data_IF_680725741432
#
_entry.id   IF_680725741432
#
_cell.length_a   1.000
_cell.length_b   1.000
_cell.length_c   1.000
_cell.angle_alpha   90.00
_cell.angle_beta   90.00
_cell.angle_gamma   90.00
#
_symmetry.space_group_name_H-M   'P 1'
#
loop_
_entity.id
_entity.type
_entity.pdbx_description
1 polymer ?
#
# COMPACT_ATOMS: atom_id res chain seq x y z
N UNK A 1 21.42 48.50 12.04
CA UNK A 1 21.73 47.07 12.33
C UNK A 1 23.48 47.73 13.09
N UNK A 2 23.35 47.46 14.72
CA UNK A 2 24.56 47.32 14.88
C UNK A 2 25.75 46.32 15.19
N UNK A 3 26.46 46.74 14.68
CA UNK A 3 27.60 45.10 14.63
C UNK A 3 27.82 44.54 16.30
N UNK A 4 27.90 43.11 15.97
CA UNK A 4 28.21 42.41 17.69
C UNK A 4 29.61 42.79 17.22
N UNK A 5 29.77 43.04 19.02
CA UNK A 5 31.50 43.44 19.09
C UNK A 5 31.49 42.14 20.03
N UNK A 6 32.45 40.97 18.90
CA UNK A 6 32.63 40.23 19.97
C UNK A 6 33.89 40.18 21.23
N UNK A 7 34.25 41.16 21.66
CA UNK A 7 35.03 41.45 22.90
C UNK A 7 34.56 41.55 23.83
N UNK A 8 33.40 41.35 24.43
CA UNK A 8 32.59 41.41 25.67
C UNK A 8 32.69 40.32 26.46
N UNK A 9 32.88 39.50 26.07
CA UNK A 9 33.12 38.20 26.91
C UNK A 9 34.66 37.51 27.10
N UNK A 10 35.25 38.71 27.81
CA UNK A 10 36.74 37.97 28.43
C UNK A 10 35.64 37.89 29.82
N UNK A 11 36.04 36.24 30.04
CA UNK A 11 36.29 35.93 31.71
C UNK A 11 35.37 35.21 32.23
N UNK A 12 34.54 34.12 32.05
CA UNK A 12 33.49 33.59 33.21
C UNK A 12 34.12 34.00 34.73
N UNK A 13 33.50 34.79 35.59
CA UNK A 13 34.11 35.04 36.51
C UNK A 13 34.02 33.76 37.58
N UNK A 14 34.00 32.21 37.14
CA UNK A 14 33.88 31.26 38.08
C UNK A 14 35.35 30.53 37.62
N UNK A 15 36.34 30.95 37.89
CA UNK A 15 37.74 30.00 37.87
C UNK A 15 37.35 28.78 38.80
N UNK A 16 36.53 27.90 38.60
CA UNK A 16 36.47 26.71 39.22
C UNK A 16 38.16 25.71 39.13
N UNK A 17 38.71 26.08 40.48
CA UNK A 17 39.95 25.51 40.48
C UNK A 17 39.93 23.50 39.80
N UNK A 18 39.90 23.19 38.69
CA UNK A 18 39.32 21.96 38.21
C UNK A 18 40.89 21.37 38.79
N UNK A 19 41.04 20.80 39.79
CA UNK A 19 42.47 20.19 40.26
C UNK A 19 42.73 18.93 39.09
N UNK A 20 42.04 19.00 37.73
CA UNK A 20 42.08 18.17 36.85
C UNK A 20 41.70 18.46 35.21
N UNK A 21 42.46 19.38 34.57
CA UNK A 21 41.83 20.01 33.65
C UNK A 21 41.43 18.98 32.39
N UNK A 22 42.27 18.11 32.39
CA UNK A 22 42.33 16.76 31.55
C UNK A 22 41.15 15.64 31.65
N UNK A 23 40.46 16.11 32.67
CA UNK A 23 39.79 15.07 33.38
C UNK A 23 38.28 15.56 32.70
N UNK A 24 38.01 16.81 32.78
CA UNK A 24 36.95 17.07 32.46
C UNK A 24 37.06 17.72 31.12
N UNK A 25 37.81 17.92 30.18
CA UNK A 25 38.32 17.74 28.78
C UNK A 25 38.26 16.28 28.19
N UNK A 26 38.26 14.85 28.73
CA UNK A 26 37.66 14.37 28.65
C UNK A 26 36.34 13.99 28.68
N UNK A 27 35.95 14.47 29.57
CA UNK A 27 34.03 14.38 29.98
C UNK A 27 33.35 15.01 29.42
N UNK A 28 33.50 16.35 28.68
CA UNK A 28 33.29 16.65 27.83
C UNK A 28 33.07 16.64 26.42
N UNK A 29 34.51 16.07 25.78
CA UNK A 29 34.66 15.21 24.76
C UNK A 29 33.61 13.68 24.73
N UNK A 30 33.30 12.90 26.09
CA UNK A 30 32.69 12.07 25.79
C UNK A 30 31.18 12.14 25.73
N UNK A 31 30.65 13.46 26.14
CA UNK A 31 29.83 13.81 25.86
C UNK A 31 29.17 14.51 24.55
N UNK A 32 30.35 15.31 23.82
CA UNK A 32 30.26 16.07 22.55
C UNK A 32 30.06 14.02 21.38
N UNK A 33 30.74 13.54 21.99
CA UNK A 33 31.09 12.39 21.18
C UNK A 33 29.05 11.65 20.96
N UNK A 34 29.22 11.48 22.44
CA UNK A 34 27.69 11.04 22.15
C UNK A 34 26.33 12.03 21.83
N UNK A 35 26.45 12.97 21.72
CA UNK A 35 25.81 14.12 21.14
C UNK A 35 25.85 13.75 19.72
N UNK A 36 26.84 13.91 19.10
CA UNK A 36 27.54 14.26 17.48
C UNK A 36 26.66 12.83 17.06
N UNK A 37 26.76 11.48 17.68
CA UNK A 37 26.34 10.15 17.39
C UNK A 37 24.33 10.10 17.19
N UNK A 38 24.12 10.53 18.67
CA UNK A 38 22.79 10.84 18.28
C UNK A 38 22.02 11.87 17.07
N UNK A 39 22.82 12.58 17.18
CA UNK A 39 22.55 13.82 15.92
C UNK A 39 22.64 12.95 14.59
N UNK A 40 23.85 12.33 14.26
CA UNK A 40 23.85 11.63 13.02
C UNK A 40 23.02 10.18 12.48
N UNK A 41 22.40 9.65 13.93
CA UNK A 41 21.13 8.56 14.00
C UNK A 41 20.12 9.57 13.44
N UNK A 42 19.79 10.65 14.35
CA UNK A 42 18.60 11.53 14.09
C UNK A 42 18.25 11.35 12.16
N UNK A 43 19.80 11.88 11.72
CA UNK A 43 19.65 12.60 10.20
C UNK A 43 19.56 11.04 9.62
N UNK A 44 20.25 9.86 9.97
CA UNK A 44 20.43 8.69 9.14
C UNK A 44 18.80 8.40 9.30
N UNK A 45 18.17 8.50 10.47
CA UNK A 45 16.23 7.90 10.77
C UNK A 45 15.59 8.70 9.72
N UNK A 46 15.74 9.83 9.70
CA UNK A 46 14.87 11.02 8.59
C UNK A 46 14.93 10.17 6.72
N UNK A 47 15.94 9.20 6.72
CA UNK A 47 16.54 8.81 5.16
C UNK A 47 15.60 7.28 5.44
N UNK A 48 15.37 6.92 6.43
CA UNK A 48 14.64 5.72 6.40
C UNK A 48 12.70 5.88 6.17
N UNK A 49 12.18 6.99 6.28
CA UNK A 49 10.71 7.27 6.21
C UNK A 49 10.89 7.31 4.64
N UNK A 50 10.77 7.25 3.46
CA UNK A 50 11.20 7.19 2.42
C UNK A 50 11.93 6.13 1.60
N UNK A 51 10.89 5.34 1.04
CA UNK A 51 11.14 3.69 0.12
C UNK A 51 12.10 4.07 -1.02
N UNK A 52 12.66 5.43 -1.25
CA UNK A 52 13.91 5.04 -1.83
C UNK A 52 15.21 5.28 -1.40
N UNK A 53 15.37 5.53 0.13
CA UNK A 53 16.13 5.92 0.69
C UNK A 53 16.72 5.33 2.04
N UNK A 54 15.40 4.95 2.33
CA UNK A 54 15.78 3.44 3.48
C UNK A 54 16.98 2.13 2.98
N UNK A 55 17.45 1.72 4.34
CA UNK A 55 18.68 1.19 4.58
C UNK A 55 18.17 -0.17 5.56
N UNK A 56 18.29 0.44 6.98
CA UNK A 56 18.32 -0.50 7.98
C UNK A 56 16.56 -0.74 8.13
N UNK A 57 15.50 -0.03 7.83
CA UNK A 57 14.10 -0.61 7.67
C UNK A 57 13.92 -1.41 6.92
N UNK A 58 14.46 -1.43 5.55
CA UNK A 58 14.07 -2.50 4.32
C UNK A 58 13.12 -3.75 4.17
N UNK A 59 13.68 -4.93 5.52
CA UNK A 59 12.80 -5.76 5.81
C UNK A 59 10.96 -5.42 6.48
N UNK A 60 11.22 -4.61 7.12
CA UNK A 60 9.83 -3.96 7.74
C UNK A 60 9.28 -2.92 6.65
N UNK A 61 9.45 -2.24 5.70
CA UNK A 61 8.85 -1.88 4.74
C UNK A 61 8.48 -3.00 3.80
N UNK A 62 9.36 -3.90 3.78
CA UNK A 62 9.02 -5.42 2.88
C UNK A 62 7.64 -5.76 3.75
N UNK A 63 8.20 -5.85 4.64
CA UNK A 63 6.99 -6.96 5.71
C UNK A 63 5.48 -5.87 5.84
N UNK A 64 5.35 -4.41 5.76
CA UNK A 64 4.12 -3.87 5.85
C UNK A 64 3.10 -4.24 4.81
N UNK A 65 4.31 -3.68 3.49
CA UNK A 65 3.62 -3.80 2.09
C UNK A 65 3.46 -5.17 1.45
N UNK A 66 3.34 -6.55 2.48
CA UNK A 66 3.45 -7.53 1.65
C UNK A 66 4.17 -8.56 0.86
N UNK A 67 5.82 -7.75 0.40
CA UNK A 67 6.98 -7.88 -0.50
C UNK A 67 7.58 -9.30 0.17
N UNK A 68 7.97 -9.90 -0.69
CA UNK A 68 7.99 -10.08 -1.95
C UNK A 68 6.56 -10.99 -2.45
N UNK A 69 5.63 -10.77 -3.70
CA UNK A 69 4.19 -11.36 -3.70
C UNK A 69 4.47 -11.92 -5.30
N UNK A 70 3.91 -12.88 -5.72
CA UNK A 70 3.75 -13.35 -7.39
C UNK A 70 2.36 -12.47 -7.24
N UNK A 71 1.69 -11.95 -6.77
CA UNK A 71 0.11 -11.40 -7.30
C UNK A 71 0.34 -9.84 -7.25
N UNK A 72 1.29 -9.40 -6.87
CA UNK A 72 1.61 -8.20 -6.99
C UNK A 72 2.30 -7.19 -8.36
N UNK A 73 0.63 -6.91 -8.71
CA UNK A 73 1.42 -5.80 -10.25
C UNK A 73 2.42 -4.57 -9.95
N UNK A 74 3.03 -4.40 -8.88
CA UNK A 74 3.90 -3.59 -8.59
C UNK A 74 5.73 -4.06 -8.64
N UNK A 75 6.39 -3.74 -9.58
CA UNK A 75 7.64 -4.13 -9.96
C UNK A 75 8.86 -4.19 -8.46
N UNK A 76 8.33 -3.21 -8.00
CA UNK A 76 8.99 -2.10 -6.68
C UNK A 76 8.19 -1.82 -5.39
N UNK A 77 8.74 -1.48 -4.54
CA UNK A 77 8.00 -1.20 -3.41
C UNK A 77 7.73 0.35 -3.45
N UNK A 78 8.42 0.98 -4.28
CA UNK A 78 8.39 2.22 -4.22
C UNK A 78 7.17 2.77 -5.23
N UNK A 79 7.29 2.18 -6.17
CA UNK A 79 5.81 1.93 -7.13
C UNK A 79 4.56 1.61 -6.36
N UNK A 80 5.02 0.85 -5.70
CA UNK A 80 3.68 0.14 -4.89
C UNK A 80 3.29 1.06 -4.06
N UNK A 81 3.87 2.19 -3.32
CA UNK A 81 3.62 2.82 -1.98
C UNK A 81 2.72 3.71 -2.53
N UNK A 82 3.58 4.57 -3.92
CA UNK A 82 3.30 5.57 -4.46
C UNK A 82 1.45 5.24 -5.22
N UNK A 83 1.26 3.86 -5.17
CA UNK A 83 0.19 3.98 -5.80
C UNK A 83 -0.95 3.47 -5.40
N UNK A 84 -0.72 2.60 -3.79
CA UNK A 84 -1.52 2.32 -2.28
C UNK A 84 -2.50 3.79 -2.24
N UNK A 85 -3.84 3.86 -2.30
CA UNK A 85 -4.53 5.08 -1.76
C UNK A 85 -5.80 5.30 -2.94
N UNK A 86 -5.78 4.78 -4.05
CA UNK A 86 -6.71 4.95 -4.71
C UNK A 86 -8.54 4.33 -4.47
N UNK A 87 -9.25 4.90 -4.50
CA UNK A 87 -10.55 4.27 -4.31
C UNK A 87 -11.87 4.16 -5.46
N UNK A 88 -10.73 4.40 -6.75
CA UNK A 88 -11.75 4.94 -7.78
C UNK A 88 -11.77 3.61 -8.95
N UNK A 89 -12.76 3.31 -9.57
CA UNK A 89 -12.85 2.44 -10.69
C UNK A 89 -11.55 3.08 -11.63
N UNK A 90 -11.28 4.34 -11.90
CA UNK A 90 -10.23 4.60 -12.28
C UNK A 90 -9.03 3.63 -12.10
N UNK A 91 -8.85 3.73 -10.61
CA UNK A 91 -7.41 3.10 -10.36
C UNK A 91 -7.20 1.80 -10.35
N UNK A 92 -8.31 1.18 -10.02
CA UNK A 92 -8.67 -0.50 -10.25
C UNK A 92 -8.05 -1.17 -11.78
N UNK A 93 -8.80 -0.29 -12.46
CA UNK A 93 -8.50 -0.34 -13.85
C UNK A 93 -7.09 0.00 -14.46
N UNK A 94 -6.25 0.92 -14.13
CA UNK A 94 -5.30 1.14 -13.94
C UNK A 94 -4.32 0.04 -13.27
N UNK A 95 -4.46 -0.13 -12.09
CA UNK A 95 -3.51 -1.54 -11.70
C UNK A 95 -3.96 -2.27 -12.38
N UNK A 96 -4.76 -3.07 -13.15
CA UNK A 96 -5.59 -4.24 -13.62
C UNK A 96 -4.89 -4.10 -15.04
N UNK A 97 -4.86 -2.85 -15.75
CA UNK A 97 -4.19 -2.42 -16.81
C UNK A 97 -2.07 -2.67 -17.45
N UNK A 98 -1.63 -2.75 -15.52
CA UNK A 98 -0.41 -3.15 -15.21
C UNK A 98 -0.09 -4.67 -15.48
N UNK A 99 -0.87 -4.98 -14.31
CA UNK A 99 -0.96 -6.46 -14.51
C UNK A 99 -1.41 -7.32 -16.18
N UNK A 100 -1.75 -6.24 -17.32
CA UNK A 100 -2.02 -6.74 -18.34
C UNK A 100 -3.61 -7.15 -18.40
N UNK A 101 -4.03 -6.83 -18.10
CA UNK A 101 -5.57 -6.86 -18.02
C UNK A 101 -6.41 -5.60 -18.42
N UNK A 102 -7.26 -5.98 -19.26
CA UNK A 102 -8.99 -4.97 -19.77
C UNK A 102 -9.55 -4.99 -18.87
N UNK A 103 -10.03 -3.98 -18.10
CA UNK A 103 -11.55 -4.33 -17.27
C UNK A 103 -12.19 -2.56 -17.80
N UNK A 104 -13.50 -2.98 -16.84
CA UNK A 104 -14.61 -1.88 -16.98
C UNK A 104 -14.79 -2.20 -15.38
N UNK A 105 -14.76 -0.77 -14.95
CA UNK A 105 -15.40 -1.30 -13.25
C UNK A 105 -16.97 -0.83 -13.51
N UNK A 106 -17.56 -0.85 -12.90
CA UNK A 106 -18.70 -0.37 -12.44
C UNK A 106 -19.42 -0.11 -10.88
N UNK A 107 -19.59 0.72 -10.57
CA UNK A 107 -20.36 0.64 -8.89
C UNK A 107 -21.49 0.42 -9.30
N UNK A 108 -21.88 -0.53 -8.21
CA UNK A 108 -23.80 -0.99 -8.00
C UNK A 108 -24.23 -0.25 -7.09
N UNK A 109 -24.59 1.17 -7.25
CA UNK A 109 -25.39 1.62 -6.39
C UNK A 109 -26.74 0.64 -5.39
N UNK A 110 -26.32 0.45 -4.64
CA UNK A 110 -27.33 0.01 -3.10
C UNK A 110 -28.86 0.67 -3.50
N UNK A 111 -29.92 0.34 -3.82
CA UNK A 111 -31.12 1.48 -4.16
C UNK A 111 -31.90 1.78 -2.79
N UNK A 112 -31.16 0.91 -1.79
CA UNK A 112 -31.33 1.16 -0.64
C UNK A 112 -30.30 2.42 0.25
N UNK A 113 -30.24 3.05 -0.68
CA UNK A 113 -29.24 4.72 -0.28
C UNK A 113 -29.86 5.13 0.87
N UNK A 114 -29.56 5.57 2.16
CA UNK A 114 -30.34 6.44 3.09
C UNK A 114 -29.35 7.78 2.52
N UNK A 115 -30.29 8.60 2.14
CA UNK A 115 -29.68 9.90 1.61
C UNK A 115 -30.55 10.91 2.93
N UNK A 116 -29.83 11.88 3.42
CA UNK A 116 -31.05 12.51 4.64
C UNK A 116 -32.15 13.14 3.88
N UNK A 117 -33.02 12.33 4.61
CA UNK A 117 -34.36 13.07 3.99
C UNK A 117 -35.10 11.98 3.42
N UNK A 118 -34.67 10.64 2.41
CA UNK A 118 -35.55 9.63 1.99
C UNK A 118 -35.52 8.47 2.81
N UNK A 119 -36.01 8.50 3.70
CA UNK A 119 -36.15 7.04 4.41
C UNK A 119 -37.43 6.24 3.68
N UNK A 120 -36.67 5.08 2.93
CA UNK A 120 -37.90 4.18 2.60
C UNK A 120 -37.85 2.68 3.05
N UNK A 121 -39.29 3.01 3.65
CA UNK A 121 -39.69 1.28 4.49
C UNK A 121 -39.53 0.26 3.74
N UNK A 122 -38.43 -0.65 4.72
CA UNK A 122 -38.15 -2.01 4.13
C UNK A 122 -36.27 -1.83 3.88
N UNK A 123 -36.04 -0.55 3.83
CA UNK A 123 -34.27 -0.85 3.13
C UNK A 123 -33.50 -0.04 4.26
N UNK A 124 -34.43 0.62 5.28
CA UNK A 124 -33.49 1.33 6.05
C UNK A 124 -33.98 0.80 7.58
N UNK A 125 -32.65 0.17 8.08
CA UNK A 125 -32.72 -0.26 9.21
C UNK A 125 -32.09 0.69 10.39
N UNK A 126 -32.56 0.77 11.48
CA UNK A 126 -31.77 1.72 12.65
C UNK A 126 -30.82 0.96 12.90
N UNK A 127 -29.65 1.55 12.39
CA UNK A 127 -28.37 0.15 13.17
C UNK A 127 -28.03 -0.80 12.36
N UNK A 128 -28.93 -0.50 11.01
CA UNK A 128 -28.60 -1.89 9.61
C UNK A 128 -27.20 -1.42 8.88
N UNK A 129 -26.16 -2.24 8.57
CA UNK A 129 -25.38 -1.93 8.08
C UNK A 129 -25.71 -1.40 6.55
N UNK A 130 -24.74 -0.28 6.45
CA UNK A 130 -24.70 0.48 5.38
C UNK A 130 -24.50 -0.73 4.22
N UNK A 131 -24.69 -0.86 3.17
CA UNK A 131 -24.34 -2.40 2.86
C UNK A 131 -23.23 -2.34 2.21
N UNK A 132 -22.26 -2.88 2.06
CA UNK A 132 -21.35 -3.41 1.31
C UNK A 132 -21.42 -2.40 0.18
N UNK A 133 -20.12 -1.44 0.20
CA UNK A 133 -20.09 -0.79 -1.76
C UNK A 133 -19.96 -2.11 -2.45
N UNK A 134 -20.51 -1.52 -3.66
CA UNK A 134 -20.69 -3.53 -4.14
C UNK A 134 -19.85 -2.22 -5.81
N UNK A 135 -18.67 -3.56 -6.33
CA UNK A 135 -17.87 -2.93 -7.54
C UNK A 135 -18.62 -4.28 -8.51
N UNK A 136 -18.80 -3.95 -10.00
CA UNK A 136 -18.88 -5.16 -10.82
C UNK A 136 -17.88 -4.78 -11.64
N UNK A 137 -17.19 -5.97 -11.77
CA UNK A 137 -15.80 -5.92 -12.61
C UNK A 137 -16.06 -6.49 -14.07
N UNK A 138 -15.84 -5.95 -14.92
CA UNK A 138 -16.02 -6.98 -16.63
C UNK A 138 -14.74 -6.70 -16.70
N UNK A 139 -14.53 -7.79 -17.07
CA UNK A 139 -13.37 -8.75 -17.72
C UNK A 139 -13.33 -8.59 -19.01
N UNK A 140 -12.78 -7.58 -19.78
CA UNK A 140 -12.62 -8.00 -21.56
C UNK A 140 -11.44 -8.85 -21.49
N UNK A 141 -11.58 -10.60 -22.12
CA UNK A 141 -10.48 -11.71 -22.17
C UNK A 141 -9.78 -11.18 -23.45
N UNK A 142 -10.63 -10.35 -24.54
CA UNK A 142 -10.19 -10.54 -25.95
C UNK A 142 -9.08 -9.29 -25.88
N UNK A 143 -9.18 -8.21 -25.12
CA UNK A 143 -8.56 -7.21 -25.13
C UNK A 143 -7.49 -7.49 -23.78
N UNK A 144 -7.07 -8.99 -23.27
CA UNK A 144 -6.54 -8.97 -22.11
C UNK A 144 -5.37 -9.63 -22.52
N UNK A 145 -3.87 -9.26 -22.65
CA UNK A 145 -3.25 -9.61 -22.73
C UNK A 145 -2.19 -10.95 -21.96
N UNK A 146 -2.46 -10.75 -20.86
CA UNK A 146 -2.51 -11.32 -19.73
C UNK A 146 -3.46 -12.81 -19.83
N UNK A 147 -4.06 -12.66 -20.48
CA UNK A 147 -4.67 -14.36 -20.56
C UNK A 147 -4.73 -15.02 -21.49
N UNK A 148 -4.86 -16.10 -20.98
CA UNK A 148 -3.93 -17.27 -21.49
C UNK A 148 -5.31 -18.37 -21.63
N UNK A 149 -5.66 -18.46 -22.74
CA UNK A 149 -6.86 -19.08 -23.18
C UNK A 149 -6.48 -20.59 -22.75
N UNK A 150 -6.52 -21.35 -21.53
CA UNK A 150 -6.57 -22.64 -21.28
C UNK A 150 -7.03 -23.70 -22.58
N UNK A 151 -5.93 -24.04 -23.15
CA UNK A 151 -6.34 -25.49 -24.47
C UNK A 151 -6.19 -26.34 -23.44
N UNK A 152 -6.27 -26.73 -22.01
CA UNK A 152 -6.37 -27.74 -21.28
C UNK A 152 -7.69 -28.10 -21.03
N UNK A 153 -7.14 -29.52 -21.61
CA UNK A 153 -8.78 -30.30 -21.19
C UNK A 153 -9.90 -30.13 -21.28
N UNK A 154 -10.24 -30.57 -22.90
CA UNK A 154 -11.48 -30.91 -23.49
C UNK A 154 -11.86 -32.12 -22.55
N UNK A 155 -13.01 -32.23 -21.59
CA UNK A 155 -13.70 -33.30 -21.49
C UNK A 155 -13.65 -34.31 -22.16
N UNK A 156 -12.61 -35.53 -21.89
CA UNK A 156 -13.15 -36.78 -22.91
C UNK A 156 -13.70 -37.20 -21.76
N UNK A 157 -14.51 -38.54 -22.96
CA UNK A 157 -15.81 -39.24 -22.34
C UNK A 157 -14.77 -40.23 -21.64
N UNK A 158 -15.15 -40.45 -20.15
CA UNK A 158 -14.74 -41.34 -19.50
C UNK A 158 -13.66 -41.01 -18.37
N UNK A 159 -13.29 -39.56 -18.31
CA UNK A 159 -12.45 -38.73 -17.58
C UNK A 159 -13.48 -37.97 -16.67
N UNK A 160 -14.59 -37.84 -16.66
CA UNK A 160 -15.59 -36.88 -15.76
C UNK A 160 -16.17 -37.62 -14.62
N UNK A 161 -15.73 -37.26 -13.63
CA UNK A 161 -16.09 -37.21 -12.29
C UNK A 161 -17.72 -36.59 -11.99
N UNK A 162 -18.74 -37.40 -12.05
CA UNK A 162 -19.88 -36.96 -11.47
C UNK A 162 -20.29 -35.90 -10.46
N UNK A 163 -20.42 -34.57 -11.48
CA UNK A 163 -20.18 -33.61 -10.00
C UNK A 163 -19.57 -32.37 -10.92
N UNK A 164 -18.40 -32.91 -11.68
CA UNK A 164 -17.81 -31.65 -12.61
C UNK A 164 -18.29 -30.97 -13.32
N UNK A 165 -17.83 -29.61 -13.33
CA UNK A 165 -18.73 -28.87 -14.22
C UNK A 165 -18.57 -29.03 -15.45
N UNK A 166 -19.33 -29.24 -16.84
CA UNK A 166 -19.07 -29.48 -18.03
C UNK A 166 -18.12 -28.34 -18.73
N UNK A 167 -18.20 -27.09 -18.35
CA UNK A 167 -17.08 -26.23 -18.27
C UNK A 167 -16.46 -25.49 -17.68
N UNK A 168 -15.33 -25.51 -17.67
CA UNK A 168 -14.50 -24.31 -16.65
C UNK A 168 -14.30 -23.03 -17.62
N UNK A 169 -15.04 -22.51 -16.92
CA UNK A 169 -14.56 -21.13 -16.71
C UNK A 169 -13.44 -20.14 -16.80
N UNK A 170 -13.31 -18.98 -17.40
CA UNK A 170 -11.87 -18.53 -17.71
C UNK A 170 -11.27 -18.44 -16.49
N UNK A 171 -10.13 -18.63 -16.13
CA UNK A 171 -8.83 -18.43 -15.18
C UNK A 171 -8.99 -17.25 -15.10
N UNK A 172 -9.25 -16.18 -14.19
CA UNK A 172 -9.33 -15.00 -14.11
C UNK A 172 -8.20 -14.76 -12.50
N UNK A 173 -8.05 -15.64 -12.07
CA UNK A 173 -7.06 -15.86 -10.26
C UNK A 173 -5.98 -15.01 -10.56
N UNK A 174 -5.77 -14.64 -11.59
CA UNK A 174 -4.20 -13.45 -11.55
C UNK A 174 -4.62 -12.81 -11.20
N UNK A 175 -5.75 -11.96 -11.89
CA UNK A 175 -6.66 -10.68 -11.71
C UNK A 175 -7.34 -10.81 -10.31
N UNK A 176 -7.74 -11.49 -10.18
CA UNK A 176 -8.48 -11.41 -8.91
C UNK A 176 -7.53 -11.35 -7.53
N UNK A 177 -6.06 -11.88 -7.61
CA UNK A 177 -5.05 -11.76 -7.06
C UNK A 177 -4.83 -10.90 -6.48
N UNK A 178 -4.31 -9.91 -8.11
CA UNK A 178 -3.90 -8.16 -7.87
C UNK A 178 -5.12 -7.17 -7.59
N UNK A 179 -6.39 -7.44 -7.59
CA UNK A 179 -7.62 -6.52 -7.17
C UNK A 179 -7.41 -6.79 -5.41
N UNK A 180 -7.35 -8.04 -5.46
CA UNK A 180 -7.57 -8.12 -3.67
C UNK A 180 -6.77 -7.91 -3.09
N UNK A 181 -5.73 -7.29 -3.27
CA UNK A 181 -4.17 -6.15 -2.30
C UNK A 181 -4.65 -5.00 -2.64
N UNK A 182 -5.33 -4.16 -3.90
CA UNK A 182 -5.60 -2.83 -4.01
C UNK A 182 -7.22 -2.34 -3.17
N UNK A 183 -7.97 -3.60 -3.28
CA UNK A 183 -9.62 -3.35 -3.21
C UNK A 183 -9.52 -2.75 -1.56
N UNK A 184 -10.14 -2.10 -1.01
CA UNK A 184 -10.65 -2.46 0.67
C UNK A 184 -11.59 -2.92 0.88
N UNK A 185 -11.40 -3.59 2.06
CA UNK A 185 -11.86 -5.40 2.62
C UNK A 185 -13.61 -4.83 3.00
N UNK A 186 -14.20 -3.27 2.94
CA UNK A 186 -15.59 -3.32 3.11
C UNK A 186 -16.63 -3.08 1.12
N UNK A 187 -15.24 -3.27 0.34
CA UNK A 187 -15.99 -3.80 -0.87
C UNK A 187 -16.52 -4.97 -1.25
N UNK A 188 -17.82 -5.64 -1.89
CA UNK A 188 -17.28 -6.35 -2.59
C UNK A 188 -17.42 -6.50 -3.85
N UNK A 189 -16.68 -7.42 -4.65
CA UNK A 189 -16.28 -7.52 -5.93
C UNK A 189 -17.37 -8.36 -6.56
N UNK A 190 -17.82 -8.42 -7.73
CA UNK A 190 -18.28 -9.57 -8.64
C UNK A 190 -17.41 -9.33 -10.04
N UNK A 191 -17.16 -10.19 -10.35
CA UNK A 191 -16.32 -10.29 -11.78
C UNK A 191 -17.50 -10.85 -12.80
N UNK A 192 -17.15 -10.48 -13.82
CA UNK A 192 -18.13 -10.70 -15.29
C UNK A 192 -17.33 -11.21 -16.18
N UNK A 193 -17.29 -11.39 -17.10
CA UNK A 193 -16.36 -12.01 -17.90
C UNK A 193 -16.96 -12.27 -19.29
N UNK A 194 -16.36 -11.17 -20.29
CA UNK A 194 -16.83 -11.03 -22.14
C UNK A 194 -15.57 -11.56 -22.51
N UNK A 195 -16.36 -12.21 -23.66
CA UNK A 195 -15.28 -12.69 -25.06
C UNK A 195 -14.71 -13.97 -24.88
N UNK A 196 -15.10 -14.62 -24.02
CA UNK A 196 -14.67 -15.81 -23.21
C UNK A 196 -15.33 -17.30 -24.57
#
# INVERSE_FOLDING_TARGET
MRAFDPGVFDEPPFQTRSRNPAKLLGFWRAISSVMTFIMQRWCDLRLEFWCATHKETHDLWMLEYGLPDSCDPFPDLCMKVAAIGGATCDYYAAVAARAGWSISCVEISNDCGVAAGNFAAGCSYPGGQIGAARLAIVVDLGDSPAFVTSTEVQPFAGHMQAGAGLVCGPDISPLQCALDRVVHAHIEITYQTLGG
#
